data_IF_739376012106
#
_entry.id   IF_739376012106
#
_cell.length_a   1.000
_cell.length_b   1.000
_cell.length_c   1.000
_cell.angle_alpha   90.00
_cell.angle_beta   90.00
_cell.angle_gamma   90.00
#
_symmetry.space_group_name_H-M   'P 1'
#
loop_
_entity.id
_entity.type
_entity.pdbx_description
1 polymer ?
#
# COMPACT_ATOMS: atom_id res chain seq x y z
N UNK A 1 0.42 6.22 -2.49
CA UNK A 1 1.93 6.61 -3.04
C UNK A 1 2.58 7.58 -2.85
N UNK A 2 3.90 7.11 -1.74
CA UNK A 2 4.74 8.35 -1.21
C UNK A 2 5.97 8.57 -2.30
N UNK A 3 6.76 9.40 -1.96
CA UNK A 3 8.09 9.94 -2.55
C UNK A 3 9.17 8.71 -2.71
N UNK A 4 9.29 7.83 -2.09
CA UNK A 4 10.42 6.43 -2.12
C UNK A 4 9.50 5.58 -1.68
N UNK A 5 7.96 5.38 -1.59
CA UNK A 5 7.64 4.10 -1.06
C UNK A 5 6.36 3.83 -1.88
N UNK A 6 5.90 2.36 -1.82
CA UNK A 6 4.37 2.39 -2.46
C UNK A 6 3.66 1.43 -0.57
N UNK A 7 2.72 2.17 -0.08
CA UNK A 7 2.55 1.80 0.97
C UNK A 7 0.92 0.87 0.34
N UNK A 8 1.03 -0.65 0.67
CA UNK A 8 0.44 -1.35 0.01
C UNK A 8 -0.40 -2.25 1.31
N UNK A 9 -1.73 -2.15 1.50
CA UNK A 9 -2.26 -3.10 2.27
C UNK A 9 -2.08 -4.22 2.36
N UNK A 10 -2.34 -5.11 3.57
CA UNK A 10 -2.04 -6.95 3.46
C UNK A 10 -3.35 -7.08 4.35
N UNK A 11 -3.76 -8.32 4.23
CA UNK A 11 -5.36 -8.42 5.12
C UNK A 11 -5.19 -10.14 5.60
N UNK A 12 -3.84 -10.49 5.85
CA UNK A 12 -3.65 -11.72 5.96
C UNK A 12 -4.49 -12.68 5.19
N UNK A 13 -4.17 -12.48 4.25
CA UNK A 13 -4.79 -13.22 3.30
C UNK A 13 -3.71 -14.06 2.33
N UNK A 14 -3.72 -14.93 1.79
CA UNK A 14 -2.54 -15.89 1.18
C UNK A 14 -2.71 -15.82 -0.28
N UNK A 15 -2.93 -14.43 -0.34
CA UNK A 15 -3.06 -13.32 -1.92
C UNK A 15 -1.93 -12.10 -1.66
N UNK A 16 -1.31 -11.58 -0.30
CA UNK A 16 -1.28 -10.37 -0.21
C UNK A 16 0.56 -10.38 -0.77
N UNK A 17 0.83 -11.57 -0.90
CA UNK A 17 2.76 -11.87 -0.76
C UNK A 17 2.51 -11.63 -2.47
N UNK A 18 1.64 -12.26 -3.07
CA UNK A 18 1.34 -12.00 -4.74
C UNK A 18 1.43 -10.64 -5.07
N UNK A 19 0.35 -10.17 -4.24
CA UNK A 19 -0.36 -8.79 -4.20
C UNK A 19 1.42 -7.62 -4.50
N UNK A 20 2.25 -8.08 -3.42
CA UNK A 20 3.08 -6.97 -2.81
C UNK A 20 4.33 -7.60 -4.29
N UNK A 21 4.12 -8.45 -4.34
CA UNK A 21 5.53 -8.94 -5.74
C UNK A 21 5.34 -8.90 -6.90
N UNK A 22 3.68 -8.28 -7.22
CA UNK A 22 3.10 -7.35 -8.41
C UNK A 22 3.81 -6.04 -8.30
N UNK A 23 3.53 -5.67 -7.33
CA UNK A 23 3.08 -3.91 -7.46
C UNK A 23 4.51 -3.69 -6.97
N UNK A 24 5.47 -4.46 -6.81
CA UNK A 24 7.01 -4.44 -6.79
C UNK A 24 7.52 -4.46 -8.01
N UNK A 25 7.31 -5.28 -8.91
CA UNK A 25 7.85 -5.06 -10.42
C UNK A 25 6.81 -3.77 -11.36
N UNK A 26 5.72 -3.54 -10.47
CA UNK A 26 5.14 -2.19 -11.03
C UNK A 26 5.92 -0.99 -10.88
N UNK A 27 7.08 -1.02 -9.62
CA UNK A 27 7.85 0.35 -9.20
C UNK A 27 8.65 -0.10 -8.52
N UNK A 28 9.62 -0.61 -10.04
CA UNK A 28 10.56 -0.59 -9.60
C UNK A 28 11.56 0.19 -8.96
N UNK A 29 11.41 1.65 -9.37
CA UNK A 29 12.62 2.55 -8.21
C UNK A 29 12.00 2.65 -6.97
N UNK A 30 10.87 2.09 -6.26
CA UNK A 30 9.90 2.58 -5.38
C UNK A 30 10.06 1.15 -4.25
N UNK A 31 10.46 1.11 -2.66
CA UNK A 31 9.84 0.27 -1.94
C UNK A 31 8.57 0.19 -1.42
N UNK A 32 8.13 -1.54 -2.08
CA UNK A 32 6.76 -1.65 -2.07
C UNK A 32 6.85 -2.54 -0.37
N UNK A 33 5.53 -2.10 0.62
CA UNK A 33 6.06 -1.70 2.07
C UNK A 33 4.20 -2.00 2.36
N UNK A 34 4.46 -3.52 2.50
CA UNK A 34 3.31 -4.34 3.09
C UNK A 34 2.42 -3.86 4.32
N UNK A 35 1.30 -3.06 5.22
CA UNK A 35 0.78 -2.92 6.17
C UNK A 35 -0.24 -3.66 6.68
N UNK A 36 -0.53 -4.62 7.15
CA UNK A 36 -1.13 -5.12 7.56
C UNK A 36 -2.71 -4.25 7.77
N UNK A 37 -3.97 -4.24 7.28
CA UNK A 37 -5.26 -3.34 7.25
C UNK A 37 -6.30 -3.92 7.40
N UNK A 38 -6.30 -5.05 7.83
CA UNK A 38 -7.39 -5.97 8.50
C UNK A 38 -8.41 -5.13 9.18
N UNK A 39 -7.62 -4.36 10.22
CA UNK A 39 -8.93 -3.86 11.25
C UNK A 39 -8.92 -2.36 10.50
N UNK A 40 -8.74 -1.70 9.79
CA UNK A 40 -8.85 -0.50 8.77
C UNK A 40 -9.78 -0.90 8.33
N UNK A 41 -10.05 -2.15 7.15
CA UNK A 41 -10.85 -2.33 6.11
C UNK A 41 -12.06 -2.05 6.58
N UNK A 42 -12.69 -2.64 8.03
CA UNK A 42 -13.91 -2.27 8.79
C UNK A 42 -14.50 -1.42 8.41
N UNK A 43 -13.74 0.08 8.62
CA UNK A 43 -14.08 1.46 8.21
C UNK A 43 -14.67 1.57 6.77
N UNK A 44 -14.32 0.77 6.23
CA UNK A 44 -14.83 0.98 4.35
C UNK A 44 -13.92 1.69 3.74
N UNK A 45 -12.37 1.35 4.24
CA UNK A 45 -11.41 2.16 3.45
C UNK A 45 -10.51 1.75 4.09
N UNK A 46 -8.78 2.19 3.28
CA UNK A 46 -7.45 1.82 3.98
C UNK A 46 -6.82 3.38 3.83
N UNK A 47 -5.41 2.78 3.22
CA UNK A 47 -4.13 3.56 3.53
C UNK A 47 -4.71 4.65 2.44
N UNK A 48 -4.91 4.79 1.05
CA UNK A 48 -5.43 5.76 0.01
C UNK A 48 -6.28 6.48 0.29
N UNK A 49 -7.26 6.02 1.16
CA UNK A 49 -8.70 6.49 1.59
C UNK A 49 -8.32 7.42 2.44
N UNK A 50 -7.12 7.10 3.38
CA UNK A 50 -6.86 8.13 4.95
C UNK A 50 -5.96 8.72 4.69
N UNK A 51 -5.35 9.25 3.59
CA UNK A 51 -4.46 9.95 3.19
C UNK A 51 -4.16 10.73 2.02
N UNK A 52 -4.14 12.13 1.98
CA UNK A 52 -3.52 13.32 1.28
C UNK A 52 -2.46 13.46 0.74
N UNK A 53 -2.15 13.33 -0.05
CA UNK A 53 -0.69 14.14 -0.31
C UNK A 53 -0.60 15.68 -0.61
N UNK A 54 0.14 16.27 -0.56
CA UNK A 54 1.01 17.73 -0.48
C UNK A 54 2.08 17.60 -1.58
N UNK A 55 1.73 18.11 -2.53
CA UNK A 55 3.48 18.46 -3.88
C UNK A 55 4.02 18.68 -3.21
N UNK A 56 5.30 19.15 -3.53
CA UNK A 56 6.51 19.78 -3.28
C UNK A 56 6.40 20.83 -4.07
N UNK A 57 7.02 22.12 -3.48
CA UNK A 57 6.77 23.69 -3.78
C UNK A 57 7.61 23.23 -5.62
#
# INVERSE_FOLDING_TARGET
>A
IANKAVVVPTYRDKNDEKALEILQQCFPDRKVVGIDSTDIIWGLGSFHCLSQQEPAV
#
